data_IF_153703159601
#
_entry.id   IF_153703159601
#
_cell.length_a   1.000
_cell.length_b   1.000
_cell.length_c   1.000
_cell.angle_alpha   90.00
_cell.angle_beta   90.00
_cell.angle_gamma   90.00
#
_symmetry.space_group_name_H-M   'P 1'
#
loop_
_entity.id
_entity.type
_entity.pdbx_description
1 polymer ?
#
# COMPACT_ATOMS: atom_id res chain seq x y z
N UNK A 1 8.00 9.07 -2.95
CA UNK A 1 9.09 8.11 -2.15
C UNK A 1 10.16 7.65 -2.68
N UNK A 2 11.14 7.07 -1.66
CA UNK A 2 12.13 6.68 -2.17
C UNK A 2 13.00 5.42 -1.65
N UNK A 3 13.13 4.52 -2.29
CA UNK A 3 13.52 2.97 -2.11
C UNK A 3 14.60 3.24 -2.72
N UNK A 4 15.67 2.04 -2.33
CA UNK A 4 17.06 1.79 -2.84
C UNK A 4 17.02 0.97 -3.83
N UNK A 5 17.61 1.16 -4.74
CA UNK A 5 17.52 0.47 -6.31
C UNK A 5 17.75 -1.37 -5.93
N UNK A 6 18.68 -1.39 -4.82
CA UNK A 6 19.00 -3.15 -4.13
C UNK A 6 16.77 -3.61 -4.12
N UNK A 7 16.38 -2.87 -3.18
CA UNK A 7 14.99 -3.06 -2.97
C UNK A 7 14.60 -3.12 -3.98
N UNK A 8 14.04 -2.35 -4.97
CA UNK A 8 13.42 -2.40 -6.00
C UNK A 8 13.87 -3.81 -6.86
N UNK A 9 15.14 -3.84 -7.11
CA UNK A 9 15.65 -5.31 -8.13
C UNK A 9 15.23 -6.35 -7.54
N UNK A 10 15.23 -6.74 -6.55
CA UNK A 10 14.66 -7.67 -5.43
C UNK A 10 12.95 -8.02 -5.30
N UNK A 11 12.32 -6.72 -5.40
CA UNK A 11 11.01 -6.68 -5.43
C UNK A 11 10.85 -7.13 -7.04
N UNK A 12 11.22 -6.62 -8.23
CA UNK A 12 10.70 -7.49 -9.73
C UNK A 12 11.30 -8.36 -9.31
N UNK A 13 12.11 -8.58 -9.41
CA UNK A 13 12.51 -10.22 -9.86
C UNK A 13 11.73 -11.32 -8.82
N UNK A 14 11.07 -11.13 -7.26
CA UNK A 14 10.54 -11.57 -6.84
C UNK A 14 8.61 -11.57 -7.16
N UNK A 15 8.32 -10.38 -7.88
CA UNK A 15 6.78 -10.12 -8.72
C UNK A 15 7.16 -10.25 -10.02
N UNK A 16 8.34 -10.69 -10.58
CA UNK A 16 8.56 -10.73 -12.07
C UNK A 16 8.16 -9.47 -12.74
N UNK A 17 8.46 -8.20 -12.51
CA UNK A 17 8.28 -6.99 -12.87
C UNK A 17 8.78 -6.79 -14.03
N UNK A 18 8.43 -6.20 -15.33
CA UNK A 18 8.95 -6.17 -16.49
C UNK A 18 9.19 -4.05 -16.76
N UNK A 19 10.26 -4.07 -15.14
CA UNK A 19 10.77 -3.08 -14.79
C UNK A 19 12.05 -3.00 -14.62
N UNK A 20 12.75 -1.85 -15.20
CA UNK A 20 14.35 -1.37 -14.81
C UNK A 20 14.66 -1.27 -13.43
N UNK A 21 14.25 -0.76 -12.41
CA UNK A 21 14.57 -0.15 -12.01
C UNK A 21 15.22 1.59 -11.44
N UNK A 22 14.77 2.06 -13.01
CA UNK A 22 15.52 3.37 -12.90
C UNK A 22 14.06 4.09 -12.68
N UNK A 23 13.41 3.68 -12.55
CA UNK A 23 11.73 4.18 -13.02
C UNK A 23 11.58 5.47 -11.50
N UNK A 24 10.84 6.76 -12.13
CA UNK A 24 11.26 7.96 -10.95
C UNK A 24 9.83 8.01 -9.81
N UNK A 25 8.82 7.33 -10.20
CA UNK A 25 7.73 6.64 -9.17
C UNK A 25 7.60 5.25 -9.36
N UNK A 26 8.63 3.83 -9.23
CA UNK A 26 8.36 2.67 -9.36
C UNK A 26 7.44 2.59 -8.91
N UNK A 27 6.70 2.50 -8.00
CA UNK A 27 5.51 2.03 -7.30
C UNK A 27 3.89 2.54 -8.04
N UNK A 28 4.19 3.42 -8.74
CA UNK A 28 3.08 4.13 -9.48
C UNK A 28 3.34 3.09 -10.69
N UNK A 29 4.39 3.62 -11.47
CA UNK A 29 4.60 3.36 -12.65
C UNK A 29 4.58 1.19 -12.68
N UNK A 30 4.89 1.03 -12.00
CA UNK A 30 4.55 -0.69 -12.20
C UNK A 30 3.30 -1.41 -11.47
N UNK A 31 2.48 -0.48 -11.22
CA UNK A 31 1.40 -0.91 -10.52
C UNK A 31 0.45 -1.31 -11.32
N UNK A 32 -0.35 -2.42 -10.75
CA UNK A 32 -1.39 -3.09 -11.84
C UNK A 32 -2.10 -4.05 -10.92
N UNK A 33 -3.61 -3.26 -11.02
CA UNK A 33 -4.87 -3.83 -10.94
C UNK A 33 -4.71 -5.37 -11.01
N UNK A 34 -4.74 -5.82 -12.12
CA UNK A 34 -4.85 -7.07 -12.47
C UNK A 34 -4.54 -8.14 -11.52
N UNK A 35 -3.44 -8.17 -11.02
CA UNK A 35 -1.91 -8.61 -10.06
C UNK A 35 -1.77 -8.36 -9.23
N UNK A 36 -2.74 -7.54 -8.05
CA UNK A 36 -3.39 -6.85 -6.82
C UNK A 36 -3.35 -8.24 -6.03
N UNK A 37 -4.01 -9.62 -6.36
CA UNK A 37 -3.96 -11.02 -5.49
C UNK A 37 -3.06 -11.80 -5.53
N UNK A 38 -2.35 -11.20 -6.62
CA UNK A 38 -0.47 -12.31 -6.31
C UNK A 38 -0.14 -11.33 -5.45
N UNK A 39 0.03 -10.21 -5.56
CA UNK A 39 0.58 -8.82 -4.76
C UNK A 39 0.88 -9.47 -3.42
N UNK A 40 -0.24 -9.35 -3.30
CA UNK A 40 -1.27 -9.59 -1.62
C UNK A 40 -0.46 -11.25 -1.34
N UNK A 41 -0.76 -12.43 -2.36
CA UNK A 41 -0.32 -13.52 -1.49
C UNK A 41 1.06 -13.44 -1.19
N UNK A 42 1.99 -13.15 -1.99
CA UNK A 42 3.24 -13.22 -1.51
C UNK A 42 4.21 -12.50 -0.63
N UNK A 43 2.93 -11.17 -0.41
CA UNK A 43 3.20 -10.17 0.87
C UNK A 43 2.79 -11.16 2.19
N UNK A 44 2.29 -11.38 2.06
CA UNK A 44 1.63 -12.67 2.71
C UNK A 44 1.99 -14.15 3.26
N UNK A 45 3.14 -14.27 2.26
CA UNK A 45 3.73 -15.98 2.51
C UNK A 45 5.45 -15.23 2.76
N UNK A 46 5.76 -14.17 2.25
CA UNK A 46 7.30 -13.81 2.57
C UNK A 46 7.57 -13.51 3.54
N UNK A 47 9.13 -13.98 4.54
CA UNK A 47 9.11 -13.54 5.43
C UNK A 47 10.29 -12.99 5.20
N UNK A 48 10.17 -11.39 4.44
CA UNK A 48 11.29 -10.80 4.04
C UNK A 48 11.74 -9.52 5.02
N UNK A 49 12.60 -8.51 4.88
CA UNK A 49 13.02 -7.52 5.25
C UNK A 49 12.16 -6.28 5.06
N UNK A 50 12.11 -5.75 6.52
CA UNK A 50 11.10 -4.41 6.45
C UNK A 50 11.16 -3.54 4.73
N UNK A 51 12.23 -3.53 4.51
CA UNK A 51 12.62 -2.45 3.44
C UNK A 51 11.98 -3.09 1.81
N UNK A 52 11.66 -4.64 1.92
CA UNK A 52 11.08 -5.07 0.84
C UNK A 52 9.50 -5.28 1.27
N UNK A 53 9.63 -5.47 2.20
CA UNK A 53 8.15 -5.04 2.66
C UNK A 53 6.99 -3.67 2.32
N UNK A 54 7.86 -2.49 2.84
CA UNK A 54 7.56 -1.36 2.58
C UNK A 54 7.59 -1.15 1.04
N UNK A 55 8.22 -1.65 0.07
CA UNK A 55 7.98 -1.67 -1.25
C UNK A 55 6.86 -2.55 -2.13
N UNK A 56 6.42 -3.60 -0.90
CA UNK A 56 5.60 -4.46 -1.42
C UNK A 56 4.18 -3.70 -1.39
N UNK A 57 4.12 -3.28 0.07
CA UNK A 57 2.96 -2.44 0.70
C UNK A 57 2.65 -1.15 -0.38
N UNK A 58 3.99 -0.59 -0.38
CA UNK A 58 3.51 0.67 -1.49
C UNK A 58 2.58 0.31 -3.01
N UNK A 59 3.53 -0.69 -3.34
CA UNK A 59 3.43 -1.41 -4.85
C UNK A 59 1.84 -1.54 -4.86
N UNK A 60 1.17 -2.42 -3.74
CA UNK A 60 -0.28 -3.03 -3.35
C UNK A 60 -0.98 -1.63 -3.36
N UNK A 61 -0.43 -0.54 -2.55
CA UNK A 61 -1.57 0.44 -2.43
C UNK A 61 -1.84 1.38 -3.74
N UNK A 62 -0.85 1.65 -4.13
CA UNK A 62 -1.09 1.95 -5.95
C UNK A 62 -1.45 1.00 -6.92
N UNK A 63 -1.14 -0.06 -6.49
CA UNK A 63 -2.36 -1.26 -7.49
C UNK A 63 -3.67 -1.33 -7.31
N UNK A 64 -4.01 -1.18 -5.98
CA UNK A 64 -5.37 -1.13 -5.22
C UNK A 64 -5.76 0.53 -5.63
N UNK A 65 -5.57 1.28 -5.39
CA UNK A 65 -5.96 3.08 -5.83
C UNK A 65 -6.55 2.51 -7.51
N UNK A 66 -5.50 1.73 -8.58
CA UNK A 66 -5.76 1.45 -9.80
C UNK A 66 -6.90 0.74 -10.20
N UNK A 67 -7.17 0.11 -9.12
CA UNK A 67 -8.32 -1.62 -9.11
C UNK A 67 -9.34 -0.38 -9.11
N UNK A 68 -9.53 0.55 -7.68
CA UNK A 68 -10.52 1.39 -7.36
C UNK A 68 -11.30 2.58 -8.60
N UNK A 69 -10.47 2.37 -9.28
CA UNK A 69 -10.52 3.72 -10.56
C UNK A 69 -11.24 2.44 -11.53
N UNK A 70 -10.80 1.61 -11.52
CA UNK A 70 -11.58 0.59 -13.16
C UNK A 70 -12.75 -0.05 -12.40
N UNK A 71 -13.15 -0.26 -11.51
CA UNK A 71 -14.59 -0.73 -10.12
C UNK A 71 -14.84 0.07 -9.67
N UNK A 72 -16.34 -0.22 -10.09
CA UNK A 72 -17.02 0.49 -9.13
C UNK A 72 -17.54 0.30 -7.89
N UNK A 73 -17.41 -0.98 -7.54
CA UNK A 73 -17.59 -1.57 -5.87
C UNK A 73 -15.60 -2.10 -5.60
N UNK A 74 -16.00 -1.74 -4.42
CA UNK A 74 -14.71 -1.30 -3.57
C UNK A 74 -15.00 -3.04 -3.32
N UNK A 75 -14.06 -3.91 -3.23
CA UNK A 75 -13.70 -5.22 -3.02
C UNK A 75 -13.21 -5.37 -1.43
N UNK A 76 -13.82 -5.77 -0.74
CA UNK A 76 -13.75 -5.61 0.66
C UNK A 76 -12.59 -6.55 0.78
N UNK A 77 -13.02 -7.86 0.38
CA UNK A 77 -11.95 -8.88 0.30
C UNK A 77 -10.86 -8.48 0.33
N UNK A 78 -10.29 -7.68 -0.91
CA UNK A 78 -8.99 -7.55 -0.98
C UNK A 78 -8.61 -6.74 -0.02
N UNK A 79 -9.52 -5.71 0.48
CA UNK A 79 -9.03 -4.51 1.23
C UNK A 79 -8.62 -5.34 2.89
N UNK A 80 -9.71 -6.26 3.50
CA UNK A 80 -9.21 -6.58 4.74
C UNK A 80 -7.78 -7.01 4.07
N UNK A 81 -7.38 -7.75 3.31
CA UNK A 81 -5.79 -8.41 3.07
C UNK A 81 -5.20 -7.02 3.00
N UNK A 82 -5.28 -6.15 2.78
CA UNK A 82 -3.99 -5.32 2.87
C UNK A 82 -4.04 -4.46 4.40
N UNK A 83 -5.58 -4.36 5.23
CA UNK A 83 -5.66 -4.20 6.50
C UNK A 83 -4.65 -4.54 7.40
N UNK A 84 -4.53 -6.26 7.27
CA UNK A 84 -4.06 -7.14 7.99
C UNK A 84 -2.78 -7.00 7.35
N UNK A 85 -2.33 -7.35 5.88
CA UNK A 85 -0.41 -6.90 5.77
C UNK A 85 -0.08 -5.55 6.66
N UNK A 86 -1.04 -4.55 6.35
CA UNK A 86 -0.45 -2.65 7.65
C UNK A 86 -0.51 -3.21 8.91
N UNK A 87 -1.25 -4.46 9.48
CA UNK A 87 -1.46 -4.58 11.17
C UNK A 87 -0.12 -5.47 11.58
N UNK A 88 0.41 -6.34 10.54
CA UNK A 88 1.57 -6.75 10.86
C UNK A 88 3.15 -6.73 11.35
N UNK A 89 3.19 -5.06 10.83
CA UNK A 89 3.99 -4.05 11.26
C UNK A 89 3.32 -2.63 11.75
N UNK A 90 2.20 -2.86 12.36
CA UNK A 90 1.33 -1.44 12.83
C UNK A 90 2.62 -0.48 13.28
N UNK A 91 1.94 0.46 12.73
CA UNK A 91 2.93 1.97 12.61
C UNK A 91 3.72 2.34 11.68
N UNK A 92 4.53 1.36 11.40
CA UNK A 92 5.78 1.45 10.77
C UNK A 92 5.69 1.86 9.34
N UNK A 93 4.09 1.63 8.57
CA UNK A 93 3.76 2.02 7.61
C UNK A 93 2.82 3.45 7.89
N UNK A 94 2.74 3.94 8.72
CA UNK A 94 2.15 5.38 9.12
C UNK A 94 2.53 6.66 8.46
N UNK A 95 4.15 6.92 7.98
CA UNK A 95 4.11 7.93 6.54
C UNK A 95 3.70 7.62 5.58
N UNK A 96 3.69 6.34 5.41
CA UNK A 96 3.40 5.94 3.71
C UNK A 96 2.03 6.07 3.56
N UNK A 97 1.52 5.84 4.40
CA UNK A 97 -0.20 5.89 4.51
C UNK A 97 -0.85 7.39 4.94
N UNK A 98 0.27 8.01 5.72
CA UNK A 98 -0.30 9.58 5.75
C UNK A 98 -0.07 10.41 4.70
N UNK A 99 1.03 9.75 3.62
CA UNK A 99 0.52 10.68 2.31
C UNK A 99 -0.70 10.33 1.40
N UNK A 100 -0.66 9.23 1.68
CA UNK A 100 -2.32 8.75 0.83
C UNK A 100 -3.33 9.21 1.15
N UNK A 101 -3.25 9.48 2.61
CA UNK A 101 -4.54 10.55 3.74
C UNK A 101 -4.94 11.69 2.99
N UNK A 102 -3.76 12.29 2.60
CA UNK A 102 -3.88 13.85 2.31
C UNK A 102 -4.40 14.82 3.25
N UNK A 103 -4.14 14.40 4.49
CA UNK A 103 -5.10 15.06 5.63
C UNK A 103 -5.27 16.61 5.35
N UNK A 104 -4.78 17.10 4.84
CA UNK A 104 -4.46 18.82 4.22
C UNK A 104 -5.33 19.27 2.66
N UNK A 105 -5.84 18.07 2.54
CA UNK A 105 -6.64 18.18 1.41
C UNK A 105 -8.56 18.02 2.18
N UNK A 106 -9.28 18.92 1.82
CA UNK A 106 -10.84 19.00 2.38
C UNK A 106 -11.93 19.04 1.07
N UNK A 107 -11.00 18.93 -0.33
CA UNK A 107 -12.09 19.71 -1.27
C UNK A 107 -11.56 17.71 -1.86
N UNK A 108 -12.84 16.83 -1.96
CA UNK A 108 -12.91 15.60 -2.33
C UNK A 108 -12.46 15.25 -4.05
N UNK A 109 -12.39 16.48 -4.58
CA UNK A 109 -12.04 16.55 -5.97
C UNK A 109 -10.51 16.13 -6.64
N UNK A 110 -9.44 16.06 -5.09
CA UNK A 110 -8.29 16.20 -5.43
C UNK A 110 -7.40 14.97 -4.80
N UNK A 111 -8.37 13.93 -4.51
CA UNK A 111 -8.25 12.89 -3.36
C UNK A 111 -7.99 11.61 -4.80
N UNK A 112 -7.05 10.49 -4.15
CA UNK A 112 -7.21 9.46 -4.73
C UNK A 112 -8.16 8.42 -3.93
N UNK A 113 -8.85 7.69 -5.16
CA UNK A 113 -10.10 6.64 -4.84
C UNK A 113 -9.56 5.58 -3.45
N UNK A 114 -8.25 5.71 -3.24
CA UNK A 114 -8.05 5.01 -1.95
C UNK A 114 -7.59 5.90 -1.06
N UNK A 115 -8.22 7.22 -0.94
CA UNK A 115 -7.70 8.36 0.19
C UNK A 115 -8.71 7.90 1.41
N UNK A 116 -10.23 7.89 1.05
CA UNK A 116 -11.08 7.40 2.76
C UNK A 116 -10.67 6.51 2.75
N UNK A 117 -10.51 5.34 2.35
CA UNK A 117 -9.85 4.07 2.94
C UNK A 117 -8.86 4.08 4.32
N UNK A 118 -7.69 4.90 3.59
CA UNK A 118 -6.63 4.58 4.23
C UNK A 118 -7.21 5.79 5.42
N UNK A 119 -7.97 6.90 5.31
CA UNK A 119 -8.12 7.68 6.21
C UNK A 119 -8.89 6.91 7.32
N UNK A 120 -9.97 6.18 7.04
CA UNK A 120 -10.55 5.14 8.01
C UNK A 120 -10.18 4.27 8.54
N UNK A 121 -8.74 3.56 8.15
CA UNK A 121 -8.01 2.71 8.51
C UNK A 121 -6.75 3.44 9.38
N UNK A 122 -6.64 4.80 9.27
CA UNK A 122 -5.36 5.45 10.20
C UNK A 122 -6.47 5.86 11.37
N UNK A 123 -7.61 6.28 11.50
CA UNK A 123 -8.62 6.81 12.29
C UNK A 123 -8.39 5.57 13.59
N UNK A 124 -9.26 4.37 12.75
CA UNK A 124 -9.42 3.39 13.61
C UNK A 124 -7.84 2.81 14.54
N UNK A 125 -6.69 2.79 13.61
CA UNK A 125 -6.00 2.61 14.39
C UNK A 125 -5.27 2.88 15.56
N UNK A 126 -5.52 4.68 15.63
CA UNK A 126 -5.24 5.43 16.50
C UNK A 126 -5.96 5.59 17.60
N UNK A 127 -7.69 5.21 17.32
CA UNK A 127 -8.24 4.43 18.93
C UNK A 127 -7.92 3.25 19.34
N UNK A 128 -7.49 2.48 18.38
CA UNK A 128 -7.28 1.01 19.27
C UNK A 128 -5.77 1.11 19.76
N UNK A 129 -5.15 2.13 19.49
CA UNK A 129 -3.88 1.93 20.26
C UNK A 129 -3.38 3.22 21.26
N UNK A 130 -4.74 4.35 21.79
CA UNK A 130 -5.44 5.03 22.52
C UNK A 130 -5.49 4.64 23.50
N UNK A 131 -6.61 3.43 23.73
CA UNK A 131 -7.32 3.07 24.44
C UNK A 131 -6.78 2.03 25.30
N UNK A 132 -5.38 1.41 24.89
CA UNK A 132 -4.81 0.62 25.64
C UNK A 132 -3.62 1.20 26.46
N UNK A 133 -4.12 2.36 26.82
CA UNK A 133 -3.36 3.35 28.24
C UNK A 133 -4.10 3.50 28.67
N UNK A 134 -4.93 2.14 30.15
CA UNK A 134 -5.05 2.85 31.16
C UNK A 134 -5.05 1.41 32.46
#
# INVERSE_FOLDING_TARGET
MFFNKETITQVNELLHLKASGDEQEWPLEVADSDRIIEFLYLAEMLDIWFQIRYAFIALILYSYDKYLGEHSDHDKYLWDRIEKLLDRDAGRFNELLNRWALWDVEDDTDLFRLTPLVRTYLTEFQQKHTTGAS
#
